data_IF_969197769788
#
_entry.id   IF_969197769788
#
_cell.length_a   1.000
_cell.length_b   1.000
_cell.length_c   1.000
_cell.angle_alpha   90.00
_cell.angle_beta   90.00
_cell.angle_gamma   90.00
#
_symmetry.space_group_name_H-M   'P 1'
#
loop_
_entity.id
_entity.type
_entity.pdbx_description
1 polymer ?
#
# COMPACT_ATOMS: atom_id res chain seq x y z
N UNK A 1 -22.35 11.26 1.92
CA UNK A 1 -21.69 12.54 2.64
C UNK A 1 -22.28 13.70 2.83
N UNK A 2 -22.17 14.56 3.80
CA UNK A 2 -22.93 15.46 3.79
C UNK A 2 -22.26 16.81 2.72
N UNK A 3 -21.01 17.22 2.16
CA UNK A 3 -20.87 17.84 1.28
C UNK A 3 -21.59 17.13 0.12
N UNK A 4 -21.76 16.09 -0.62
CA UNK A 4 -22.48 15.15 -1.90
C UNK A 4 -23.94 15.79 -2.14
N UNK A 5 -24.43 15.52 -0.27
CA UNK A 5 -25.81 15.99 -0.24
C UNK A 5 -25.98 16.96 -0.53
N UNK A 6 -25.26 18.14 -0.02
CA UNK A 6 -25.47 19.61 -0.39
C UNK A 6 -24.98 20.14 -1.91
N UNK A 7 -24.53 18.90 -2.59
CA UNK A 7 -24.38 19.52 -3.82
C UNK A 7 -23.04 20.81 -4.24
N UNK A 8 -22.09 20.54 -2.87
CA UNK A 8 -21.13 21.22 -3.06
C UNK A 8 -19.79 20.55 -3.42
N UNK A 9 -19.14 21.88 -4.59
CA UNK A 9 -17.95 20.62 -5.30
C UNK A 9 -16.80 20.87 -4.16
N UNK A 10 -15.79 19.92 -4.81
CA UNK A 10 -14.72 19.41 -3.85
C UNK A 10 -13.84 18.56 -4.66
N UNK A 11 -12.83 18.56 -4.14
CA UNK A 11 -11.79 17.89 -5.17
C UNK A 11 -11.46 16.61 -3.96
N UNK A 12 -11.01 15.60 -5.07
CA UNK A 12 -10.86 13.93 -4.45
C UNK A 12 -11.88 13.02 -4.65
N UNK A 13 -12.02 11.77 -4.29
CA UNK A 13 -12.76 10.80 -4.26
C UNK A 13 -13.84 10.73 -3.44
N UNK A 14 -15.05 10.29 -4.28
CA UNK A 14 -16.37 10.27 -3.41
C UNK A 14 -15.95 8.83 -2.26
N UNK A 15 -17.09 9.69 -0.64
CA UNK A 15 -16.88 8.72 0.26
C UNK A 15 -16.84 7.44 -0.08
N UNK A 16 -17.49 6.87 -0.95
CA UNK A 16 -17.66 5.04 -1.34
C UNK A 16 -16.14 5.21 -1.98
N UNK A 17 -15.41 5.37 -2.79
CA UNK A 17 -13.95 5.21 -3.01
C UNK A 17 -13.24 5.21 -2.18
N UNK A 18 -13.60 6.44 -1.11
CA UNK A 18 -12.52 6.33 -0.44
C UNK A 18 -12.60 5.22 0.76
N UNK A 19 -13.78 4.72 1.17
CA UNK A 19 -13.67 3.88 2.31
C UNK A 19 -13.54 2.27 1.51
N UNK A 20 -13.49 2.13 0.13
CA UNK A 20 -13.32 0.69 -0.58
C UNK A 20 -11.80 1.15 -0.56
N UNK A 21 -10.89 1.78 -0.62
CA UNK A 21 -9.50 1.98 -1.18
C UNK A 21 -9.12 2.32 0.60
N UNK A 22 -9.65 2.33 1.57
CA UNK A 22 -9.02 2.50 2.82
C UNK A 22 -9.24 1.70 3.61
N UNK A 23 -10.01 0.38 3.02
CA UNK A 23 -10.26 -0.31 3.95
C UNK A 23 -9.55 -1.61 3.11
N UNK A 24 -8.71 -2.34 4.31
CA UNK A 24 -7.56 -3.46 3.27
C UNK A 24 -8.58 -4.47 2.88
N UNK A 25 -9.39 -5.07 3.14
CA UNK A 25 -10.45 -6.24 2.95
C UNK A 25 -10.64 -5.56 1.54
N UNK A 26 -11.59 -4.38 1.25
CA UNK A 26 -12.46 -4.15 0.41
C UNK A 26 -11.62 -3.76 -1.04
N UNK A 27 -10.25 -3.29 -0.57
CA UNK A 27 -9.63 -3.22 -1.26
C UNK A 27 -8.56 -4.23 -1.97
N UNK A 28 -8.24 -5.42 -1.19
CA UNK A 28 -7.56 -6.50 -1.86
C UNK A 28 -8.50 -7.31 -2.65
N UNK A 29 -9.93 -7.20 -2.02
CA UNK A 29 -10.87 -8.31 -2.62
C UNK A 29 -10.79 -7.65 -4.16
N UNK A 30 -11.13 -6.14 -4.44
CA UNK A 30 -11.52 -5.43 -5.20
C UNK A 30 -10.53 -5.77 -6.26
N UNK A 31 -8.96 -5.62 -6.15
CA UNK A 31 -7.75 -5.81 -6.60
C UNK A 31 -8.07 -7.36 -7.48
N UNK A 32 -8.33 -8.47 -6.91
CA UNK A 32 -8.78 -9.29 -7.26
C UNK A 32 -9.99 -10.03 -8.00
N UNK A 33 -10.19 -8.95 -7.41
CA UNK A 33 -12.27 -9.78 -8.33
C UNK A 33 -11.94 -8.80 -10.09
N UNK A 34 -11.04 -7.80 -10.48
CA UNK A 34 -10.98 -6.46 -11.26
C UNK A 34 -9.13 -7.53 -12.00
N UNK A 35 -8.88 -9.32 -11.84
CA UNK A 35 -7.50 -9.21 -12.20
C UNK A 35 -6.31 -8.23 -12.08
N UNK A 36 -6.36 -7.48 -11.29
CA UNK A 36 -4.96 -6.20 -10.60
C UNK A 36 -4.61 -7.16 -10.10
N UNK A 37 -3.03 -7.19 -10.09
CA UNK A 37 -2.09 -7.90 -9.42
C UNK A 37 -1.64 -7.33 -7.69
N UNK A 38 -1.64 -8.04 -6.99
CA UNK A 38 -1.45 -7.78 -5.57
C UNK A 38 -0.61 -9.07 -5.08
N UNK A 39 -0.21 -8.78 -3.90
CA UNK A 39 0.22 -10.05 -3.18
C UNK A 39 -0.24 -11.29 -2.80
N UNK A 40 -0.71 -12.01 -2.44
CA UNK A 40 -1.56 -13.39 -1.85
C UNK A 40 -1.41 -12.93 -0.19
N UNK A 41 -3.16 -12.45 0.08
CA UNK A 41 -3.25 -12.26 1.42
C UNK A 41 -4.56 -13.03 1.89
N UNK A 42 -4.93 -12.90 3.16
CA UNK A 42 -5.64 -13.60 3.63
C UNK A 42 -6.05 -12.69 5.36
N UNK A 43 -7.07 -12.35 5.78
CA UNK A 43 -7.74 -11.57 6.99
C UNK A 43 -8.07 -12.55 8.16
N UNK A 44 -7.06 -12.53 9.45
CA UNK A 44 -7.83 -13.65 10.39
C UNK A 44 -8.42 -12.65 11.33
N UNK A 45 -9.73 -12.84 11.75
CA UNK A 45 -10.87 -12.39 12.47
C UNK A 45 -10.68 -12.46 14.18
N UNK A 46 -10.14 -13.81 14.36
CA UNK A 46 -10.09 -14.75 15.99
C UNK A 46 -8.54 -15.21 15.64
N UNK A 47 -7.43 -15.29 14.80
CA UNK A 47 -6.71 -16.11 14.74
C UNK A 47 -6.71 -17.47 14.83
N UNK A 48 -7.62 -17.97 14.36
CA UNK A 48 -7.80 -19.42 14.72
C UNK A 48 -8.14 -20.08 13.39
N UNK A 49 -8.25 -19.10 12.16
CA UNK A 49 -8.47 -19.34 11.05
C UNK A 49 -7.33 -20.25 10.67
N UNK A 50 -7.21 -21.17 9.36
CA UNK A 50 -6.48 -21.95 8.56
C UNK A 50 -5.52 -20.88 8.01
N UNK A 51 -4.26 -20.69 8.05
CA UNK A 51 -3.03 -20.69 7.04
C UNK A 51 -3.44 -20.74 6.12
N UNK A 52 -3.80 -19.87 4.72
CA UNK A 52 -3.59 -20.58 3.64
C UNK A 52 -2.37 -21.39 3.06
N UNK A 53 -2.37 -22.27 2.05
CA UNK A 53 -1.25 -23.18 1.88
C UNK A 53 -0.33 -22.23 0.78
N UNK A 54 -1.11 -21.64 0.25
CA UNK A 54 -0.08 -21.09 -1.16
C UNK A 54 0.30 -19.63 -0.49
N UNK A 55 0.62 -19.40 0.66
CA UNK A 55 1.91 -18.24 0.97
C UNK A 55 2.86 -18.86 0.74
N UNK A 56 3.43 -17.65 0.29
CA UNK A 56 5.16 -17.76 -0.16
C UNK A 56 5.46 -16.95 1.19
N UNK A 57 6.44 -17.37 1.94
CA UNK A 57 6.96 -16.76 3.12
C UNK A 57 8.50 -16.26 2.52
N UNK A 58 8.84 -14.62 3.16
CA UNK A 58 8.37 -14.22 4.09
C UNK A 58 6.95 -13.14 4.32
N UNK A 59 6.05 -13.11 5.00
CA UNK A 59 4.61 -12.62 5.09
C UNK A 59 4.58 -11.77 6.08
N UNK A 60 4.01 -10.35 5.75
CA UNK A 60 3.89 -9.42 6.29
C UNK A 60 2.57 -9.48 7.25
N UNK A 61 2.40 -8.83 8.18
CA UNK A 61 1.00 -8.68 9.22
C UNK A 61 1.23 -6.96 9.26
N UNK A 62 -0.79 -6.85 9.04
CA UNK A 62 -1.09 -5.37 9.55
C UNK A 62 -2.50 -5.53 9.84
N UNK A 63 -2.61 -4.50 10.70
CA UNK A 63 -3.73 -4.49 11.07
C UNK A 63 -4.81 -3.78 9.78
N UNK A 64 -6.43 -4.42 10.11
CA UNK A 64 -7.24 -4.19 8.68
C UNK A 64 -7.06 -2.60 8.37
N UNK A 65 -7.44 -1.86 9.66
CA UNK A 65 -8.00 -0.97 9.68
C UNK A 65 -7.38 0.88 9.99
N UNK A 66 -6.25 0.08 10.60
CA UNK A 66 -5.75 1.41 10.73
C UNK A 66 -4.35 1.37 9.84
N UNK A 67 -3.79 2.71 9.18
CA UNK A 67 -3.30 3.43 7.95
C UNK A 67 -1.85 3.58 9.09
N UNK A 68 -1.05 4.70 8.06
CA UNK A 68 0.67 5.10 8.12
C UNK A 68 1.27 3.98 8.99
N UNK A 69 1.67 3.28 8.88
CA UNK A 69 2.64 2.47 9.34
C UNK A 69 2.24 1.85 10.74
N UNK A 70 1.30 2.50 11.59
CA UNK A 70 1.37 2.09 12.70
C UNK A 70 1.04 0.75 13.55
N UNK A 71 2.23 -0.21 13.92
CA UNK A 71 1.97 -1.28 15.22
C UNK A 71 3.02 -2.17 13.33
N UNK A 72 3.74 -1.68 12.76
CA UNK A 72 4.26 -2.02 11.83
C UNK A 72 5.97 -1.83 11.74
N UNK A 73 6.20 -2.94 12.62
CA UNK A 73 7.44 -2.95 13.22
C UNK A 73 8.31 -4.37 12.18
N UNK A 74 9.48 -4.58 12.45
CA UNK A 74 10.44 -5.66 12.15
C UNK A 74 9.53 -7.06 12.17
N UNK A 75 8.98 -7.01 13.68
CA UNK A 75 8.19 -7.98 14.02
C UNK A 75 6.98 -8.39 13.67
N UNK A 76 6.59 -7.78 12.74
CA UNK A 76 5.90 -7.75 12.10
C UNK A 76 5.58 -8.75 10.79
N UNK A 77 6.86 -9.29 10.59
CA UNK A 77 7.14 -9.99 9.39
C UNK A 77 7.66 -11.41 10.03
N UNK A 78 6.89 -12.53 9.37
CA UNK A 78 7.10 -14.29 9.65
C UNK A 78 7.58 -14.54 8.48
N UNK A 79 8.52 -15.20 8.89
CA UNK A 79 9.48 -15.73 7.91
C UNK A 79 9.09 -17.65 7.66
N UNK A 80 8.11 -17.98 8.28
CA UNK A 80 7.29 -19.73 8.36
C UNK A 80 5.84 -19.18 8.90
N UNK A 81 5.12 -19.96 9.01
CA UNK A 81 3.71 -20.74 9.35
C UNK A 81 3.91 -20.61 10.82
N UNK A 82 4.85 -20.85 11.77
CA UNK A 82 4.56 -20.52 12.96
C UNK A 82 4.80 -19.40 13.49
N UNK A 83 5.66 -18.55 13.26
CA UNK A 83 5.75 -17.30 12.73
C UNK A 83 4.62 -16.39 12.64
N UNK A 84 4.12 -16.38 12.10
CA UNK A 84 2.75 -16.23 11.19
C UNK A 84 1.65 -16.08 12.38
N UNK A 85 1.65 -17.65 12.91
CA UNK A 85 0.82 -17.89 13.79
C UNK A 85 0.21 -17.27 15.19
N UNK A 86 1.83 -17.04 15.50
CA UNK A 86 2.04 -16.06 16.85
C UNK A 86 2.34 -14.50 16.58
N UNK A 87 2.43 -14.10 15.51
CA UNK A 87 2.48 -12.75 15.30
C UNK A 87 0.67 -12.11 14.97
N UNK A 88 0.39 -12.90 14.42
CA UNK A 88 -1.35 -12.96 14.36
C UNK A 88 -2.06 -12.98 15.68
N UNK A 89 -1.76 -13.99 16.44
CA UNK A 89 -2.20 -13.74 18.03
C UNK A 89 -2.11 -12.73 18.55
N UNK A 90 -0.59 -12.59 18.63
CA UNK A 90 -0.33 -11.06 19.55
C UNK A 90 -0.95 -9.79 18.48
N UNK A 91 -0.56 -9.61 17.25
CA UNK A 91 -1.38 -8.20 17.14
C UNK A 91 -3.02 -8.40 17.45
N UNK A 92 -3.83 -9.20 17.01
CA UNK A 92 -4.74 -9.54 17.56
C UNK A 92 -5.56 -9.15 18.90
N UNK A 93 -4.29 -9.32 19.75
CA UNK A 93 -4.45 -9.32 21.50
C UNK A 93 -4.21 -8.01 21.68
N UNK A 94 -3.91 -7.52 21.23
CA UNK A 94 -2.64 -5.79 21.34
C UNK A 94 -3.59 -5.04 20.61
N UNK A 95 -4.09 -5.15 19.27
CA UNK A 95 -4.95 -4.21 18.75
C UNK A 95 -6.46 -4.04 18.81
N UNK A 96 -7.44 -5.31 19.52
CA UNK A 96 -8.60 -5.92 19.42
C UNK A 96 -8.93 -5.97 18.01
N UNK A 97 -8.28 -5.91 16.67
CA UNK A 97 -9.29 -6.18 16.06
C UNK A 97 -8.35 -6.74 14.72
N UNK A 98 -9.53 -7.56 13.72
CA UNK A 98 -8.91 -8.61 12.96
C UNK A 98 -7.93 -7.96 11.95
N UNK A 99 -6.72 -8.90 12.05
CA UNK A 99 -5.13 -8.42 11.08
C UNK A 99 -5.39 -9.40 9.80
N UNK A 100 -4.25 -8.61 9.00
CA UNK A 100 -4.58 -8.47 7.41
C UNK A 100 -2.71 -9.00 7.22
N UNK A 101 -2.99 -10.52 6.80
CA UNK A 101 -1.55 -11.02 6.53
C UNK A 101 -1.38 -11.19 5.38
N UNK A 102 -0.10 -10.86 4.38
CA UNK A 102 0.19 -10.59 2.83
C UNK A 102 1.70 -11.19 2.92
N UNK A 103 1.90 -11.76 1.29
CA UNK A 103 3.11 -11.94 1.12
C UNK A 103 4.11 -10.59 1.10
N UNK A 104 5.11 -10.70 1.71
CA UNK A 104 5.71 -9.76 1.81
C UNK A 104 6.66 -9.33 0.55
N UNK A 105 6.82 -8.50 -0.62
CA UNK A 105 7.13 -8.77 -1.68
C UNK A 105 8.60 -8.45 -1.29
N UNK A 106 9.67 -9.07 -1.60
CA UNK A 106 10.85 -8.51 -1.09
C UNK A 106 11.13 -7.79 -3.04
N UNK A 107 11.68 -6.64 -3.22
CA UNK A 107 12.25 -6.35 -4.21
C UNK A 107 11.65 -4.40 -3.98
N UNK A 108 11.85 -3.78 -5.22
CA UNK A 108 12.01 -2.10 -4.90
C UNK A 108 10.31 -1.90 -4.65
N UNK A 109 10.41 -0.81 -4.20
CA UNK A 109 8.73 0.00 -3.96
C UNK A 109 8.99 1.20 -4.50
N UNK A 110 7.74 1.43 -5.08
CA UNK A 110 7.38 2.14 -5.98
C UNK A 110 6.19 3.44 -5.34
N UNK A 111 6.10 4.74 -6.09
CA UNK A 111 4.72 5.32 -5.33
C UNK A 111 4.72 5.70 -7.26
N UNK A 112 3.52 5.64 -7.27
CA UNK A 112 3.40 6.27 -8.94
C UNK A 112 1.98 6.75 -8.58
N UNK A 113 1.62 8.18 -8.94
CA UNK A 113 0.90 9.37 -8.69
C UNK A 113 0.30 9.35 -10.34
N UNK A 114 -1.04 9.93 -9.96
CA UNK A 114 -2.10 9.96 -10.91
C UNK A 114 -2.85 11.03 -10.97
N UNK A 115 -2.86 11.55 -11.90
CA UNK A 115 -3.57 12.87 -12.19
C UNK A 115 -4.67 12.86 -13.16
N UNK A 116 -6.28 13.29 -13.16
CA UNK A 116 -6.83 13.48 -13.78
C UNK A 116 -6.97 14.70 -14.45
N UNK A 117 -7.32 15.20 -15.82
CA UNK A 117 -6.72 16.68 -16.48
C UNK A 117 -7.88 16.39 -17.36
N UNK A 118 -8.58 17.67 -17.80
CA UNK A 118 -9.48 17.82 -19.15
C UNK A 118 -8.77 17.42 -20.00
N UNK A 119 -7.93 16.82 -20.17
CA UNK A 119 -7.22 15.99 -21.68
C UNK A 119 -7.16 14.55 -21.27
N UNK A 120 -7.42 14.48 -20.17
CA UNK A 120 -7.50 12.87 -19.49
C UNK A 120 -6.47 12.94 -18.63
N UNK A 121 -6.21 11.14 -18.33
CA UNK A 121 -5.29 10.85 -17.27
C UNK A 121 -3.96 11.14 -17.45
N UNK A 122 -3.05 11.43 -16.42
CA UNK A 122 -1.45 11.78 -16.12
C UNK A 122 -1.14 10.72 -15.59
N UNK A 123 -0.16 9.88 -15.89
CA UNK A 123 1.06 9.34 -14.48
C UNK A 123 1.97 9.74 -14.86
N UNK A 124 2.20 10.09 -13.70
CA UNK A 124 3.25 11.18 -13.23
C UNK A 124 4.97 10.38 -13.05
N UNK A 125 6.11 10.77 -13.45
CA UNK A 125 7.14 9.66 -13.18
C UNK A 125 7.29 9.06 -11.53
N UNK A 126 7.30 7.49 -11.92
CA UNK A 126 7.58 7.13 -10.39
C UNK A 126 8.51 8.06 -9.48
N UNK A 127 7.78 7.60 -7.88
CA UNK A 127 8.93 7.96 -7.13
C UNK A 127 9.54 6.88 -6.73
N UNK A 128 10.86 6.29 -6.49
CA UNK A 128 11.60 5.53 -5.74
C UNK A 128 11.41 5.22 -4.26
N UNK A 129 11.48 4.36 -3.48
CA UNK A 129 11.47 4.83 -1.78
C UNK A 129 12.71 3.40 -1.98
N UNK A 130 13.90 4.58 -1.27
CA UNK A 130 14.93 3.39 -0.98
C UNK A 130 15.18 3.10 0.16
N UNK A 131 15.88 2.19 0.44
CA UNK A 131 16.47 1.59 1.54
C UNK A 131 17.74 1.26 1.75
N UNK A 132 18.29 1.82 2.89
CA UNK A 132 19.64 1.40 3.31
C UNK A 132 19.94 0.25 3.60
N UNK A 133 18.49 -0.57 4.18
CA UNK A 133 18.95 -2.07 4.68
C UNK A 133 18.03 -2.78 3.50
N UNK A 134 18.78 -4.01 3.04
CA UNK A 134 18.06 -5.14 2.17
C UNK A 134 16.95 -6.33 2.53
N UNK A 135 16.50 -6.80 1.50
CA UNK A 135 15.54 -8.08 1.89
C UNK A 135 13.99 -7.53 2.68
N UNK A 136 13.99 -8.54 3.94
CA UNK A 136 12.24 -7.84 4.53
C UNK A 136 12.34 -6.99 5.50
N UNK A 137 14.43 -6.30 5.91
CA UNK A 137 14.27 -5.03 6.25
C UNK A 137 14.00 -3.51 5.71
N UNK A 138 13.91 -4.01 4.54
CA UNK A 138 13.32 -3.11 3.28
C UNK A 138 11.99 -2.68 3.29
N UNK A 139 11.38 -1.65 4.12
CA UNK A 139 10.25 -1.07 4.33
C UNK A 139 10.00 -0.12 4.89
N UNK A 140 9.16 0.75 4.91
CA UNK A 140 8.48 1.72 5.61
C UNK A 140 8.12 1.40 6.63
N UNK A 141 8.67 1.02 7.84
CA UNK A 141 7.93 1.03 9.27
C UNK A 141 7.81 2.18 10.00
N UNK A 142 7.07 2.29 11.48
CA UNK A 142 6.28 2.84 11.92
C UNK A 142 7.59 3.83 12.66
N UNK A 143 8.38 3.78 12.78
CA UNK A 143 9.96 4.28 13.32
C UNK A 143 10.18 5.15 12.05
N UNK A 144 10.45 3.94 10.77
CA UNK A 144 11.05 5.03 9.90
C UNK A 144 10.30 6.08 9.69
N UNK A 145 8.93 6.20 9.29
CA UNK A 145 8.23 7.44 8.94
C UNK A 145 7.65 8.28 10.11
N UNK A 146 7.94 8.37 11.60
CA UNK A 146 7.16 9.08 12.77
C UNK A 146 8.31 9.19 14.02
N UNK A 147 9.37 8.74 13.86
CA UNK A 147 10.28 8.89 15.11
C UNK A 147 10.97 9.14 14.73
N UNK A 148 11.56 10.49 14.58
CA UNK A 148 12.87 10.94 14.04
C UNK A 148 14.00 10.91 15.05
N UNK A 149 14.13 10.37 16.47
CA UNK A 149 15.56 10.13 16.78
C UNK A 149 15.39 8.77 17.03
N UNK A 150 14.84 7.87 15.89
CA UNK A 150 14.81 6.42 15.39
C UNK A 150 16.00 6.04 14.53
N UNK A 151 16.59 4.97 15.01
CA UNK A 151 17.57 4.58 13.94
C UNK A 151 17.15 4.32 13.04
N UNK A 152 15.67 4.14 12.42
CA UNK A 152 15.14 3.38 11.11
C UNK A 152 14.75 4.57 10.80
N UNK A 153 14.73 6.23 10.88
CA UNK A 153 14.20 7.11 10.26
C UNK A 153 15.10 7.47 9.08
N UNK A 154 16.17 7.05 9.00
CA UNK A 154 17.16 7.87 8.51
C UNK A 154 17.55 6.41 7.13
N UNK A 155 16.78 5.71 7.66
CA UNK A 155 17.10 4.61 6.46
C UNK A 155 16.47 4.46 5.07
N UNK A 156 15.72 5.20 5.28
CA UNK A 156 14.76 5.07 3.63
C UNK A 156 15.06 6.72 3.21
N UNK A 157 14.80 6.72 2.09
CA UNK A 157 14.45 8.02 1.25
C UNK A 157 13.47 7.69 -0.14
N UNK A 158 13.46 8.87 -0.82
CA UNK A 158 12.81 9.45 -2.19
C UNK A 158 13.36 9.56 -3.16
N UNK A 159 13.62 9.35 -4.02
CA UNK A 159 14.00 10.04 -5.66
C UNK A 159 13.39 9.62 -6.98
N UNK A 160 13.15 10.08 -7.48
CA UNK A 160 12.71 10.11 -9.14
C UNK A 160 13.22 8.71 -9.73
N UNK A 161 12.15 7.72 -9.93
CA UNK A 161 12.56 6.04 -10.15
C UNK A 161 13.52 5.94 -11.45
N UNK A 162 14.96 5.49 -11.41
CA UNK A 162 15.63 5.14 -12.52
C UNK A 162 15.01 3.49 -12.76
N UNK A 163 14.17 3.34 -14.07
CA UNK A 163 13.31 2.09 -14.89
C UNK A 163 13.32 2.51 -16.10
N UNK A 164 13.25 0.73 -16.30
CA UNK A 164 13.17 0.83 -18.16
C UNK A 164 11.73 1.47 -18.27
N UNK A 165 11.64 1.85 -20.31
CA UNK A 165 10.84 2.64 -21.08
C UNK A 165 9.61 1.45 -20.33
N UNK A 166 9.82 -0.09 -20.63
CA UNK A 166 9.10 -0.92 -20.61
C UNK A 166 8.30 -1.21 -18.85
N UNK A 167 9.23 -0.92 -18.15
CA UNK A 167 8.41 -0.97 -16.62
C UNK A 167 7.77 0.22 -16.77
N UNK A 168 7.65 1.63 -17.25
CA UNK A 168 7.58 2.92 -17.04
C UNK A 168 5.91 2.58 -17.52
N UNK A 169 6.44 1.78 -18.85
CA UNK A 169 4.69 1.76 -19.45
C UNK A 169 3.76 0.91 -19.01
N UNK A 170 4.17 -0.13 -18.23
CA UNK A 170 3.50 -1.38 -17.30
C UNK A 170 3.28 -0.32 -15.89
N UNK A 171 3.88 0.72 -15.36
CA UNK A 171 3.21 1.23 -14.30
C UNK A 171 2.03 2.88 -14.72
N UNK A 172 2.06 2.66 -15.72
CA UNK A 172 1.55 3.38 -16.78
C UNK A 172 0.14 2.55 -16.71
N UNK A 173 0.44 1.69 -17.64
CA UNK A 173 -1.33 0.60 -17.45
C UNK A 173 -2.02 0.61 -16.58
N UNK A 174 -1.03 -0.15 -15.57
CA UNK A 174 -1.87 -0.62 -14.44
C UNK A 174 -2.58 0.46 -13.51
N UNK A 175 -1.97 1.39 -13.55
CA UNK A 175 -2.10 2.87 -12.96
C UNK A 175 -3.64 3.16 -13.25
N UNK A 176 -3.95 3.64 -14.60
CA UNK A 176 -5.10 3.69 -15.26
C UNK A 176 -5.88 3.12 -15.24
N UNK A 177 -5.13 2.07 -15.13
CA UNK A 177 -6.62 0.42 -15.18
C UNK A 177 -7.10 0.90 -13.76
N UNK A 178 -6.44 0.83 -12.79
CA UNK A 178 -6.50 0.70 -11.32
C UNK A 178 -7.57 2.11 -10.82
N UNK A 179 -7.15 3.16 -11.21
CA UNK A 179 -7.54 4.34 -11.71
C UNK A 179 -9.00 4.44 -11.66
N UNK A 180 -9.51 4.05 -13.00
CA UNK A 180 -10.68 3.66 -13.25
C UNK A 180 -11.80 2.84 -12.72
N UNK A 181 -10.83 1.94 -12.29
CA UNK A 181 -11.86 0.84 -11.62
C UNK A 181 -12.55 0.85 -10.13
N UNK A 182 -11.50 1.65 -9.67
CA UNK A 182 -11.72 2.24 -8.53
C UNK A 182 -12.85 3.12 -8.29
N UNK A 183 -12.82 3.67 -9.79
CA UNK A 183 -13.74 5.32 -10.01
C UNK A 183 -13.19 6.27 -8.96
N UNK A 184 -12.12 6.29 -9.30
CA UNK A 184 -11.28 7.78 -8.18
C UNK A 184 -11.20 8.43 -9.12
N UNK A 185 -11.32 9.84 -8.83
CA UNK A 185 -11.39 11.17 -9.14
C UNK A 185 -10.45 12.29 -9.06
N UNK A 186 -9.45 13.15 -9.60
CA UNK A 186 -8.66 14.22 -9.71
C UNK A 186 -7.71 13.67 -9.50
N UNK A 187 -7.23 12.99 -8.38
CA UNK A 187 -5.69 12.70 -8.09
C UNK A 187 -5.78 11.11 -7.49
N UNK A 188 -4.53 10.59 -7.27
CA UNK A 188 -4.45 8.98 -6.34
C UNK A 188 -2.89 9.06 -6.32
N UNK A 189 -2.51 8.19 -5.47
CA UNK A 189 -1.25 7.80 -5.60
C UNK A 189 -1.30 5.79 -5.16
N UNK A 190 -0.89 4.84 -6.23
CA UNK A 190 -0.67 3.25 -5.84
C UNK A 190 0.55 3.59 -5.25
N UNK A 191 0.59 2.89 -4.16
CA UNK A 191 1.90 2.11 -3.44
C UNK A 191 2.47 1.11 -3.91
N UNK A 192 3.18 0.13 -4.49
CA UNK A 192 3.53 -0.78 -5.38
C UNK A 192 4.50 -1.12 -5.30
N UNK A 193 4.70 -2.41 -5.43
CA UNK A 193 6.68 -3.29 -5.41
C UNK A 193 6.77 -4.24 -6.87
N UNK A 194 7.46 -3.75 -6.98
CA UNK A 194 8.60 -4.97 -8.18
C UNK A 194 9.61 -5.74 -7.68
N UNK A 195 9.27 -7.15 -8.19
CA UNK A 195 10.01 -8.50 -8.00
C UNK A 195 10.13 -8.97 -9.38
N UNK A 196 11.62 -8.99 -9.93
CA UNK A 196 11.39 -9.92 -10.85
C UNK A 196 10.60 -9.51 -12.58
N UNK A 197 10.66 -7.98 -12.68
CA UNK A 197 9.84 -6.85 -13.72
C UNK A 197 8.15 -7.08 -12.84
N UNK A 198 7.74 -8.35 -12.02
CA UNK A 198 6.28 -8.09 -11.45
C UNK A 198 5.82 -7.35 -10.92
N UNK A 199 4.94 -5.87 -11.43
CA UNK A 199 4.10 -5.30 -10.24
C UNK A 199 3.50 -5.93 -9.57
N UNK A 200 3.45 -5.28 -7.84
CA UNK A 200 2.04 -5.93 -7.14
C UNK A 200 1.39 -4.67 -6.22
N UNK A 201 0.03 -4.59 -6.60
CA UNK A 201 -0.09 -3.02 -5.82
C UNK A 201 -0.26 -3.70 -4.33
N UNK A 202 0.17 -2.91 -3.21
CA UNK A 202 -0.10 -2.58 -1.98
C UNK A 202 -1.19 -2.06 -1.21
N UNK A 203 -1.11 -1.17 -2.44
CA UNK A 203 -1.71 0.07 -1.84
C UNK A 203 -2.64 0.87 -2.76
N UNK A 204 -3.88 1.52 -2.77
CA UNK A 204 -4.48 2.36 -3.73
C UNK A 204 -5.14 3.56 -2.65
N UNK A 205 -4.27 4.34 -2.69
CA UNK A 205 -4.37 6.18 -2.05
C UNK A 205 -5.21 6.60 -3.26
N UNK A 206 -7.00 7.13 -2.72
CA UNK A 206 -7.17 7.55 -3.46
C UNK A 206 -7.71 9.34 -2.65
N UNK A 207 -7.31 9.46 -1.45
CA UNK A 207 -6.76 10.98 -1.16
C UNK A 207 -5.10 11.32 -0.55
N UNK A 208 -4.29 10.90 -1.35
CA UNK A 208 -2.88 10.82 -0.58
C UNK A 208 -2.78 12.23 -0.37
N UNK A 209 -1.38 12.70 0.39
CA UNK A 209 -1.33 14.00 1.22
C UNK A 209 -0.42 14.59 0.01
N UNK A 210 -0.99 15.48 -0.04
CA UNK A 210 -0.61 17.27 -0.80
C UNK A 210 0.62 17.89 -0.42
N UNK A 211 1.09 17.71 0.48
CA UNK A 211 1.75 18.77 1.51
C UNK A 211 3.04 18.72 1.25
N UNK A 212 3.74 19.87 0.72
CA UNK A 212 5.33 19.96 0.67
C UNK A 212 6.15 19.27 1.59
N UNK A 213 5.56 19.24 2.71
CA UNK A 213 6.77 18.61 4.27
C UNK A 213 6.01 17.07 4.16
N UNK A 214 5.10 16.12 3.37
CA UNK A 214 5.13 14.82 3.32
C UNK A 214 5.81 14.22 1.97
N UNK A 215 6.57 14.03 3.03
CA UNK A 215 7.58 13.20 1.61
C UNK A 215 7.17 11.80 1.32
N UNK A 216 6.36 10.91 1.86
CA UNK A 216 5.53 10.08 1.57
C UNK A 216 4.02 10.42 1.15
N UNK A 217 3.67 11.53 0.28
CA UNK A 217 2.84 11.88 -0.13
C UNK A 217 2.71 11.93 -1.75
N UNK A 218 2.14 12.81 -2.48
CA UNK A 218 2.18 13.05 -3.67
C UNK A 218 3.78 13.51 -3.84
N UNK A 219 4.56 12.32 -4.59
CA UNK A 219 5.79 12.85 -4.84
C UNK A 219 5.65 13.61 -6.66
N UNK A 220 5.60 14.51 -6.58
CA UNK A 220 4.82 15.53 -7.74
C UNK A 220 6.61 15.96 -8.20
#
# INVERSE_FOLDING_TARGET
>A
DLIEQLGIPYTGSSRDVIEKTSNKRLMKTFLNQNNLPTPVWQIFETGQEDIRPDFCYPVIVKTTLIHCSIGLGRDAIAQNKNDLSHIIARMIGEFGQAVFAEEFIVGREFQVTILEKQEGLVVLPPAEITFKTEGTQAFLSYESRWVEDSADFHTSGVKIAEVTEELLKRFEDISIKAFRLFGIRDYSRLDVRVRDSEIFILEANSNPGLGDDDLYGMTL
#
